data_IF_252052907848
#
_entry.id   IF_252052907848
#
_cell.length_a   1.000
_cell.length_b   1.000
_cell.length_c   1.000
_cell.angle_alpha   90.00
_cell.angle_beta   90.00
_cell.angle_gamma   90.00
#
_symmetry.space_group_name_H-M   'P 1'
#
loop_
_entity.id
_entity.type
_entity.pdbx_description
1 polymer ?
#
# COMPACT_ATOMS: atom_id res chain seq x y z
N UNK A 1 41.29 16.33 20.11
CA UNK A 1 40.03 16.43 19.44
C UNK A 1 39.17 15.64 18.26
N UNK A 2 39.79 14.68 17.46
CA UNK A 2 39.33 14.26 16.46
C UNK A 2 38.55 12.95 16.57
N UNK A 3 38.24 12.07 17.65
CA UNK A 3 37.70 10.69 18.03
C UNK A 3 36.19 10.87 18.65
N UNK A 4 35.92 12.50 19.46
CA UNK A 4 34.71 13.10 19.79
C UNK A 4 33.63 12.73 18.37
N UNK A 5 34.08 13.61 17.02
CA UNK A 5 33.65 14.03 16.59
C UNK A 5 32.58 12.87 15.26
N UNK A 6 33.93 11.31 15.31
CA UNK A 6 33.35 10.55 15.10
C UNK A 6 32.35 9.13 15.41
N UNK A 7 32.30 9.62 16.95
CA UNK A 7 31.35 9.10 17.81
C UNK A 7 30.10 9.58 17.39
N UNK A 8 29.91 10.80 17.77
CA UNK A 8 28.60 11.01 17.39
C UNK A 8 27.81 10.95 16.53
N UNK A 9 28.59 10.74 15.08
CA UNK A 9 28.06 10.54 14.40
C UNK A 9 27.83 9.06 14.21
N UNK A 10 28.50 7.83 14.56
CA UNK A 10 28.28 6.95 14.60
C UNK A 10 26.90 6.81 15.38
N UNK A 11 26.78 7.27 16.45
CA UNK A 11 25.61 7.10 17.23
C UNK A 11 23.94 7.46 16.65
N UNK A 12 23.95 8.82 16.02
CA UNK A 12 22.61 9.02 14.80
C UNK A 12 22.85 8.77 13.69
N UNK A 13 23.70 7.25 13.34
CA UNK A 13 23.44 6.84 12.32
C UNK A 13 22.99 5.67 12.93
N UNK A 14 23.11 4.73 14.05
CA UNK A 14 22.40 3.98 14.78
C UNK A 14 21.28 4.04 14.81
N UNK A 15 20.74 5.12 15.55
CA UNK A 15 19.76 5.98 15.68
C UNK A 15 18.60 5.75 14.46
N UNK A 16 19.12 6.66 13.55
CA UNK A 16 18.68 6.92 11.84
C UNK A 16 17.95 5.51 11.28
N UNK A 17 19.29 3.86 11.53
CA UNK A 17 18.66 2.96 11.13
C UNK A 17 17.69 2.47 12.06
N UNK A 18 17.86 2.22 13.48
CA UNK A 18 16.81 1.82 13.94
C UNK A 18 15.12 2.70 14.07
N UNK A 19 15.37 3.89 13.77
CA UNK A 19 13.93 4.47 13.48
C UNK A 19 12.97 3.89 12.26
N UNK A 20 14.39 4.10 11.29
CA UNK A 20 14.03 3.56 9.79
C UNK A 20 13.45 1.95 9.70
N UNK A 21 13.83 0.74 10.77
CA UNK A 21 13.74 -0.15 11.14
C UNK A 21 12.37 -0.58 11.83
N UNK A 22 12.29 0.44 12.57
CA UNK A 22 11.00 0.49 13.22
C UNK A 22 9.45 1.04 12.39
N UNK A 23 10.08 2.48 11.41
CA UNK A 23 8.96 2.42 10.43
C UNK A 23 8.63 1.43 9.57
N UNK A 24 9.76 0.92 9.29
CA UNK A 24 9.04 0.17 8.30
C UNK A 24 8.64 -1.20 8.74
N UNK A 25 8.93 -1.61 10.36
CA UNK A 25 8.12 -2.89 10.93
C UNK A 25 6.37 -2.27 11.17
N UNK A 26 6.66 -1.18 11.35
CA UNK A 26 5.48 -0.36 11.74
C UNK A 26 4.05 -0.44 10.66
N UNK A 27 5.31 0.14 9.28
CA UNK A 27 4.13 -0.07 7.98
C UNK A 27 4.32 -1.43 7.49
N UNK A 28 5.02 -2.23 7.45
CA UNK A 28 4.91 -3.68 7.27
C UNK A 28 3.68 -4.18 8.08
N UNK A 29 3.34 -4.12 9.43
CA UNK A 29 2.06 -3.90 10.18
C UNK A 29 0.89 -3.74 9.60
N UNK A 30 0.68 -2.35 9.23
CA UNK A 30 -0.51 -2.27 8.64
C UNK A 30 -0.78 -2.76 6.90
N UNK A 31 0.37 -3.25 6.61
CA UNK A 31 -0.08 -3.87 5.25
C UNK A 31 -0.56 -4.68 5.30
N UNK A 32 -1.23 -6.00 6.33
CA UNK A 32 -1.78 -7.17 6.35
C UNK A 32 -3.15 -6.59 6.62
N UNK A 33 -4.49 -6.32 5.87
CA UNK A 33 -5.70 -6.04 5.90
C UNK A 33 -6.45 -6.75 4.83
N UNK A 34 -6.69 -8.31 5.07
CA UNK A 34 -7.69 -8.91 4.90
C UNK A 34 -8.29 -9.39 3.47
N UNK A 35 -7.96 -10.88 3.38
CA UNK A 35 -8.31 -11.58 2.33
C UNK A 35 -9.78 -11.96 2.50
N UNK A 36 -10.48 -10.94 2.02
CA UNK A 36 -12.05 -11.08 2.05
C UNK A 36 -12.78 -12.43 1.25
N UNK A 37 -12.69 -14.00 2.08
CA UNK A 37 -12.84 -15.05 0.62
C UNK A 37 -14.27 -15.24 0.39
N UNK A 38 -15.09 -14.30 -0.63
CA UNK A 38 -16.15 -14.59 -0.92
C UNK A 38 -16.30 -15.39 -2.00
N UNK A 39 -16.32 -16.81 -1.93
CA UNK A 39 -16.54 -17.57 -2.78
C UNK A 39 -16.96 -17.77 -3.66
N UNK A 40 -18.14 -17.44 -3.83
CA UNK A 40 -19.26 -17.06 -4.81
C UNK A 40 -18.80 -15.72 -5.92
N UNK A 41 -18.09 -14.84 -5.99
CA UNK A 41 -17.66 -14.06 -6.63
C UNK A 41 -16.08 -14.47 -7.21
N UNK A 42 -16.21 -15.54 -8.08
CA UNK A 42 -14.92 -15.89 -9.04
C UNK A 42 -14.47 -14.62 -9.44
N UNK A 43 -12.99 -14.27 -9.58
CA UNK A 43 -12.73 -12.66 -10.48
C UNK A 43 -12.65 -13.19 -12.15
N UNK A 44 -13.32 -12.43 -13.18
CA UNK A 44 -13.10 -12.57 -14.48
C UNK A 44 -11.83 -13.80 -14.61
N UNK A 45 -11.73 -14.64 -15.49
CA UNK A 45 -9.90 -14.64 -15.61
C UNK A 45 -9.69 -13.62 -16.40
N UNK A 46 -9.72 -12.31 -16.85
CA UNK A 46 -9.07 -11.26 -16.55
C UNK A 46 -9.56 -10.31 -16.47
N UNK A 47 -9.42 -9.93 -14.99
CA UNK A 47 -9.06 -8.98 -14.16
C UNK A 47 -8.85 -7.37 -15.28
N UNK A 48 -10.23 -6.53 -15.56
CA UNK A 48 -9.70 -5.46 -16.29
C UNK A 48 -9.88 -3.90 -15.13
N UNK A 49 -9.72 -3.08 -15.61
CA UNK A 49 -10.33 -1.90 -15.49
C UNK A 49 -11.85 -1.42 -14.55
N UNK A 50 -12.51 -1.78 -15.55
CA UNK A 50 -14.11 -2.06 -15.80
C UNK A 50 -14.60 -2.90 -14.84
N UNK A 51 -13.24 -3.95 -14.46
CA UNK A 51 -13.73 -4.79 -13.31
C UNK A 51 -13.77 -3.84 -12.07
N UNK A 52 -12.45 -3.60 -11.83
CA UNK A 52 -11.86 -3.04 -10.77
C UNK A 52 -13.24 -1.33 -10.42
N UNK A 53 -13.59 -0.76 -11.06
CA UNK A 53 -14.83 -0.01 -11.28
C UNK A 53 -15.52 -0.33 -10.60
N UNK A 54 -16.54 -1.52 -11.34
CA UNK A 54 -17.62 -1.97 -10.68
C UNK A 54 -17.68 -2.23 -9.35
N UNK A 55 -16.66 -3.30 -8.79
CA UNK A 55 -16.25 -3.43 -7.48
C UNK A 55 -16.43 -1.99 -6.63
N UNK A 56 -15.67 -1.21 -6.93
CA UNK A 56 -15.60 0.25 -6.08
C UNK A 56 -17.05 1.17 -5.64
N UNK A 57 -17.86 0.58 -7.44
CA UNK A 57 -18.94 1.37 -7.19
C UNK A 57 -19.94 0.51 -6.14
N UNK A 58 -19.89 -0.74 -6.25
CA UNK A 58 -20.52 -1.92 -5.24
C UNK A 58 -19.96 -1.87 -3.79
N UNK A 59 -19.33 -0.36 -3.22
CA UNK A 59 -18.52 -0.29 -2.12
C UNK A 59 -17.69 -0.70 -1.75
N UNK A 60 -17.15 -1.92 -2.37
CA UNK A 60 -15.74 -2.55 -2.28
C UNK A 60 -14.42 -1.85 -2.48
N UNK A 61 -14.03 -0.33 -2.58
CA UNK A 61 -13.41 0.19 -2.63
C UNK A 61 -11.65 -0.38 -1.94
N UNK A 62 -11.74 -0.99 -1.19
CA UNK A 62 -10.25 -1.72 -0.79
C UNK A 62 -9.57 -2.73 -1.66
N UNK A 63 -10.93 -3.36 -1.74
CA UNK A 63 -10.98 -4.41 -2.92
C UNK A 63 -10.65 -4.13 -4.38
N UNK A 64 -11.60 -3.31 -4.63
CA UNK A 64 -10.74 -2.51 -6.15
C UNK A 64 -9.44 -1.93 -5.84
N UNK A 65 -9.14 -0.90 -4.39
CA UNK A 65 -7.51 -0.71 -4.91
C UNK A 65 -6.34 -2.16 -4.58
N UNK A 66 -6.81 -2.90 -4.10
CA UNK A 66 -5.67 -3.90 -4.51
C UNK A 66 -5.92 -4.94 -5.70
N UNK A 67 -6.61 -5.00 -6.50
CA UNK A 67 -6.87 -5.38 -7.52
C UNK A 67 -6.04 -4.27 -8.17
N UNK A 68 -6.20 -2.86 -8.25
CA UNK A 68 -5.45 -2.29 -9.38
C UNK A 68 -4.28 -2.30 -8.89
N UNK A 69 -3.83 -2.15 -7.95
CA UNK A 69 -2.23 -2.24 -7.40
C UNK A 69 -1.95 -3.55 -7.80
N UNK A 70 -2.66 -4.63 -7.95
CA UNK A 70 -1.65 -5.35 -8.69
C UNK A 70 -1.70 -5.58 -9.67
N UNK A 71 -2.85 -5.20 -10.76
CA UNK A 71 -2.87 -5.21 -12.07
C UNK A 71 -1.76 -4.08 -12.81
N UNK A 72 -1.60 -2.93 -11.82
CA UNK A 72 -0.73 -2.04 -12.04
C UNK A 72 0.51 -1.67 -11.99
N UNK A 73 0.81 -2.87 -10.49
CA UNK A 73 2.34 -2.29 -9.85
C UNK A 73 2.49 -1.18 -9.16
N UNK A 74 1.49 -0.39 -9.01
CA UNK A 74 1.80 0.76 -8.37
C UNK A 74 1.84 0.83 -6.79
N UNK A 75 1.68 1.83 -6.36
CA UNK A 75 1.87 2.31 -4.59
C UNK A 75 0.44 2.41 -3.94
N UNK A 76 0.50 2.29 -2.65
CA UNK A 76 -0.95 1.86 -2.20
C UNK A 76 -1.90 3.73 -2.52
N UNK A 77 -0.86 4.58 -2.44
CA UNK A 77 -1.68 6.17 -2.41
C UNK A 77 -2.03 6.12 -4.08
N UNK A 78 -1.12 5.59 -4.90
CA UNK A 78 -1.59 5.95 -6.04
C UNK A 78 -2.46 5.25 -6.73
N UNK A 79 -3.19 4.13 -6.16
CA UNK A 79 -4.18 2.99 -6.77
C UNK A 79 -5.19 3.35 -6.14
N UNK A 80 -5.46 4.41 -4.56
CA UNK A 80 -6.43 4.75 -3.93
C UNK A 80 -6.73 5.92 -4.71
N UNK A 81 -5.54 7.10 -5.05
CA UNK A 81 -6.07 7.78 -5.94
C UNK A 81 -6.55 7.64 -6.98
N UNK A 82 -6.29 7.16 -7.82
CA UNK A 82 -7.15 6.60 -9.41
C UNK A 82 -8.58 5.51 -9.01
N UNK A 83 -8.68 5.29 -7.93
CA UNK A 83 -9.84 4.27 -7.44
C UNK A 83 -11.48 5.64 -6.87
N UNK A 84 -10.27 6.52 -6.14
CA UNK A 84 -11.26 7.37 -5.62
C UNK A 84 -11.44 8.51 -7.08
N UNK A 85 -10.45 9.06 -8.05
CA UNK A 85 -10.58 9.90 -9.06
C UNK A 85 -11.90 9.08 -10.33
N UNK A 86 -11.97 7.86 -10.10
CA UNK A 86 -12.93 7.27 -11.17
C UNK A 86 -14.33 6.59 -10.42
N UNK A 87 -14.59 7.24 -9.10
CA UNK A 87 -16.03 7.40 -8.45
C UNK A 87 -16.47 8.61 -8.36
N UNK A 88 -15.39 9.53 -8.17
CA UNK A 88 -15.75 11.28 -8.29
C UNK A 88 -16.32 11.98 -9.89
N UNK A 89 -15.45 11.59 -10.56
CA UNK A 89 -15.75 12.08 -11.81
C UNK A 89 -16.69 10.71 -12.78
N UNK A 90 -17.28 9.70 -12.07
CA UNK A 90 -18.09 8.61 -13.11
C UNK A 90 -19.32 9.05 -12.74
#
# INVERSE_FOLDING_TARGET
MAISGVLILGLIGLGVIAMALVVFLILSLVSQGGAGLNLADRPPENITDKYILDIAQKGRKIEAIKLYRSLHGVGLKEAKDAVEDWLENG
#
